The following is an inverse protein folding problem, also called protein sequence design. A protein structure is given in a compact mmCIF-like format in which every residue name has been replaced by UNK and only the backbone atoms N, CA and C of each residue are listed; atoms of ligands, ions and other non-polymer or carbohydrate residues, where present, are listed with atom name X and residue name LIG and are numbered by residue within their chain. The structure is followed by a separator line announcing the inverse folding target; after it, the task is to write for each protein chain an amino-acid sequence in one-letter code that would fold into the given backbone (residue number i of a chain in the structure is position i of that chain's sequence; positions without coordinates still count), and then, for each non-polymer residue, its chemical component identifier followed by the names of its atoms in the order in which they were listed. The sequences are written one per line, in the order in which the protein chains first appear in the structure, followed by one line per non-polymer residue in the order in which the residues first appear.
data_IF_118072193309
#
_entry.id   IF_118072193309
#
_cell.length_a   1.000
_cell.length_b   1.000
_cell.length_c   1.000
_cell.angle_alpha   90.00
_cell.angle_beta   90.00
_cell.angle_gamma   90.00
#
_symmetry.space_group_name_H-M   'P 1'
#
loop_
_entity.id
_entity.type
_entity.pdbx_description
1 polymer ?
#
# COMPACT_ATOMS: atom_id res chain seq x y z
N UNK A 1 4.91 -9.85 12.12
CA UNK A 1 6.14 -10.57 11.13
C UNK A 1 7.03 -9.44 10.77
N UNK A 2 6.14 -8.56 9.67
CA UNK A 2 6.62 -7.29 8.84
C UNK A 2 6.83 -6.25 10.13
N UNK A 3 6.46 -5.74 11.02
CA UNK A 3 6.77 -4.49 11.77
C UNK A 3 7.76 -5.11 12.51
N UNK A 4 7.71 -6.10 13.43
CA UNK A 4 9.05 -6.51 13.55
C UNK A 4 10.95 -6.17 12.61
N UNK A 5 10.29 -6.77 11.59
CA UNK A 5 11.29 -5.79 10.46
C UNK A 5 11.65 -4.42 10.37
N UNK A 6 10.86 -3.60 11.11
CA UNK A 6 10.50 -2.06 11.12
C UNK A 6 10.99 -1.63 9.81
N UNK A 7 10.29 -2.03 8.18
CA UNK A 7 10.41 -1.71 7.38
C UNK A 7 10.22 -0.32 6.93
N UNK A 8 11.04 0.60 6.21
CA UNK A 8 10.81 1.81 5.66
C UNK A 8 9.48 1.42 4.06
N UNK A 9 9.66 1.06 3.49
CA UNK A 9 8.77 0.84 2.53
C UNK A 9 8.38 -1.24 2.34
N UNK A 10 7.65 -1.50 2.22
CA UNK A 10 7.23 -2.64 1.52
C UNK A 10 6.30 -3.31 0.19
N UNK A 11 6.41 -3.95 -0.64
CA UNK A 11 4.99 -4.39 -1.37
C UNK A 11 5.26 -6.18 -1.07
N UNK A 12 3.40 -5.65 -1.23
CA UNK A 12 3.07 -7.49 -1.01
C UNK A 12 2.34 -7.61 -1.81
N UNK A 13 2.54 -8.30 -2.64
CA UNK A 13 1.97 -9.29 -4.09
C UNK A 13 0.77 -10.66 -3.74
N UNK A 14 0.10 -11.04 -4.63
CA UNK A 14 -0.71 -12.07 -4.80
C UNK A 14 -1.60 -11.76 -3.57
N UNK A 15 -2.55 -10.56 -2.96
CA UNK A 15 -3.64 -10.50 -2.10
C UNK A 15 -4.16 -10.69 -2.87
N UNK A 16 -5.19 -11.60 -2.26
CA UNK A 16 -6.70 -12.35 -2.66
C UNK A 16 -7.75 -11.48 -2.31
N UNK A 17 -7.42 -10.06 -1.53
CA UNK A 17 -8.26 -9.34 -1.21
C UNK A 17 -8.75 -8.24 -2.20
N UNK A 18 -10.10 -9.07 -2.81
CA UNK A 18 -11.20 -8.02 -3.80
C UNK A 18 -10.93 -6.27 -3.16
N UNK A 19 -10.60 -6.08 -2.43
CA UNK A 19 -11.00 -4.40 -2.06
C UNK A 19 -9.69 -4.45 -0.84
N UNK A 20 -8.60 -3.50 -1.44
CA UNK A 20 -7.49 -3.09 -0.23
C UNK A 20 -7.92 -1.63 -0.02
N UNK A 21 -8.34 -1.29 1.20
CA UNK A 21 -9.23 -0.22 1.98
C UNK A 21 -8.00 0.57 2.93
N UNK A 22 -7.98 2.11 2.92
CA UNK A 22 -7.05 2.30 3.91
C UNK A 22 -7.10 1.99 5.68
N UNK A 23 -8.13 1.76 6.01
CA UNK A 23 -7.90 0.84 7.76
C UNK A 23 -7.20 -0.37 7.31
N UNK A 24 -7.42 -0.79 6.42
CA UNK A 24 -6.18 -2.36 6.41
C UNK A 24 -5.33 -1.50 6.38
N UNK A 25 -4.40 -1.03 5.64
CA UNK A 25 -3.21 -0.63 5.04
C UNK A 25 -2.54 0.24 6.25
N UNK A 26 -3.57 0.68 7.29
CA UNK A 26 -3.42 1.25 8.45
C UNK A 26 -2.85 0.52 9.79
N UNK A 27 -3.46 -0.61 9.87
CA UNK A 27 -3.56 -1.92 10.94
C UNK A 27 -2.40 -2.50 10.50
N UNK A 28 -1.83 -2.82 9.56
CA UNK A 28 -0.81 -3.81 8.94
C UNK A 28 0.49 -2.51 9.19
N UNK A 29 0.48 -1.15 9.12
CA UNK A 29 1.56 -0.32 9.34
C UNK A 29 1.66 0.41 10.53
N UNK A 30 0.97 0.48 11.47
CA UNK A 30 1.06 0.79 12.92
C UNK A 30 1.53 2.14 13.01
N UNK A 31 1.41 2.73 12.09
CA UNK A 31 2.59 3.92 12.42
C UNK A 31 1.90 5.16 11.50
N UNK A 32 1.68 6.48 11.66
CA UNK A 32 0.66 7.65 11.68
C UNK A 32 1.35 7.75 10.43
N UNK A 33 2.70 7.89 9.68
CA UNK A 33 3.04 8.49 8.62
C UNK A 33 2.90 7.61 7.91
N UNK A 34 1.50 6.65 6.95
CA UNK A 34 1.77 6.25 6.30
C UNK A 34 1.33 6.42 4.64
N UNK A 35 1.70 5.84 4.05
CA UNK A 35 1.31 6.12 2.34
C UNK A 35 1.03 4.75 1.66
N UNK A 36 -0.09 4.62 0.91
CA UNK A 36 -0.04 3.60 0.43
C UNK A 36 -0.24 3.74 -0.82
N UNK A 37 -0.45 2.53 -1.69
CA UNK A 37 -1.02 2.57 -3.26
C UNK A 37 -1.17 0.99 -3.67
N UNK A 38 -2.58 0.80 -4.05
CA UNK A 38 -2.70 -0.35 -4.57
C UNK A 38 -2.73 -0.33 -6.31
N UNK A 39 -2.13 -1.30 -7.30
CA UNK A 39 -2.28 -1.71 -8.45
C UNK A 39 -3.34 -2.93 -9.27
N UNK A 40 -4.05 -2.80 -9.18
CA UNK A 40 -4.68 -3.51 -9.77
C UNK A 40 -5.24 -3.79 -11.29
N UNK A 41 -4.29 -4.62 -12.31
CA UNK A 41 -4.42 -4.52 -13.53
C UNK A 41 -5.63 -5.11 -13.77
N UNK A 42 -6.44 -4.26 -14.78
CA UNK A 42 -7.78 -4.54 -15.75
C UNK A 42 -8.41 -5.97 -15.47
N UNK A 43 -8.52 -6.27 -14.09
CA UNK A 43 -9.61 -6.76 -13.83
C UNK A 43 -9.15 -8.37 -13.40
N UNK A 44 -7.35 -8.39 -13.70
CA UNK A 44 -6.80 -9.73 -13.27
C UNK A 44 -6.92 -9.58 -11.39
N UNK A 45 -6.65 -10.93 -11.05
CA UNK A 45 -6.88 -10.88 -9.46
C UNK A 45 -5.88 -10.85 -8.83
N UNK A 46 -4.36 -10.13 -9.14
CA UNK A 46 -3.36 -9.68 -8.68
C UNK A 46 -2.94 -8.32 -8.73
N UNK A 47 -3.37 -7.85 -7.29
CA UNK A 47 -3.60 -6.85 -6.48
C UNK A 47 -1.62 -6.26 -5.57
N UNK A 48 -1.19 -5.50 -6.32
CA UNK A 48 0.46 -5.21 -5.99
C UNK A 48 -0.36 -3.87 -4.67
N UNK A 49 0.02 -4.19 -3.51
CA UNK A 49 0.07 -3.30 -2.74
C UNK A 49 1.20 -2.80 -1.81
N UNK A 50 1.31 -1.18 -2.07
CA UNK A 50 2.51 -0.34 -2.04
C UNK A 50 2.77 -0.08 -0.42
N UNK A 51 3.47 -0.33 0.51
CA UNK A 51 3.12 0.59 1.30
C UNK A 51 4.71 1.13 2.17
N UNK A 52 4.48 2.67 2.42
CA UNK A 52 5.86 3.40 2.68
C UNK A 52 5.59 4.45 4.04
N UNK A 53 6.78 4.89 4.24
CA UNK A 53 6.81 5.74 5.50
C UNK A 53 7.24 7.13 4.45
N UNK A 54 5.85 7.84 5.24
CA UNK A 54 6.20 9.40 4.25
C UNK A 54 7.36 10.32 4.70
N UNK A 55 7.59 9.54 5.58
CA UNK A 55 8.54 10.45 6.80
C UNK A 55 9.71 10.45 5.53
N UNK A 56 10.07 9.24 5.11
CA UNK A 56 11.12 8.80 4.18
C UNK A 56 11.12 8.91 3.47
N UNK A 57 9.51 8.53 2.18
CA UNK A 57 9.29 8.76 0.95
C UNK A 57 8.84 9.52 0.64
N UNK A 58 8.91 10.35 -0.47
CA UNK A 58 7.14 10.74 -0.84
C UNK A 58 7.25 10.08 -2.29
N UNK A 59 5.71 10.02 -2.99
CA UNK A 59 5.30 9.52 -3.97
C UNK A 59 5.42 10.12 -5.17
N UNK A 60 6.23 10.08 -6.01
CA UNK A 60 6.72 10.84 -7.56
C UNK A 60 5.67 11.14 -8.01
N UNK A 61 4.74 10.04 -8.61
CA UNK A 61 3.57 10.03 -9.44
C UNK A 61 3.02 8.61 -9.31
N UNK A 62 1.66 9.00 -9.44
CA UNK A 62 0.27 8.29 -9.35
C UNK A 62 -0.54 8.18 -10.65
N UNK A 63 -1.26 7.60 -11.12
CA UNK A 63 -2.26 7.61 -12.30
C UNK A 63 -3.42 6.55 -11.32
N UNK A 64 -4.46 7.60 -11.22
CA UNK A 64 -5.84 6.86 -10.96
C UNK A 64 -6.27 5.24 -11.77
N UNK A 65 -5.89 5.06 -13.28
CA UNK A 65 -5.92 4.25 -14.27
C UNK A 65 -5.57 2.60 -13.67
N UNK A 66 -4.62 2.78 -12.37
CA UNK A 66 -4.00 1.93 -11.44
C UNK A 66 -4.51 1.63 -10.76
N UNK A 67 -5.27 2.12 -9.92
CA UNK A 67 -5.95 1.37 -8.31
C UNK A 67 -6.27 2.84 -7.27
N UNK A 68 -6.57 2.15 -6.56
CA UNK A 68 -6.68 3.07 -5.53
C UNK A 68 -5.07 3.29 -4.59
N UNK A 69 -5.29 4.72 -3.70
CA UNK A 69 -4.65 5.51 -2.70
C UNK A 69 -5.09 6.17 -1.90
N UNK A 70 -4.13 6.16 -0.68
CA UNK A 70 -4.32 6.79 0.54
C UNK A 70 -3.21 7.33 1.19
N UNK A 71 -3.37 8.28 2.16
CA UNK A 71 -2.54 8.86 2.75
C UNK A 71 -3.20 9.43 4.09
N UNK A 72 -2.87 8.65 4.92
CA UNK A 72 -3.11 8.74 6.80
C UNK A 72 -2.46 9.53 7.59
#
# INVERSE_FOLDING_TARGET
MIQSQKPEMICLQETKMEVIEGPLCEYLWENSELGWCCKSPNGLSSVLLTMWDKSKFELSDWSEEFGGMGFS
#
